data_IF_031442675880
#
_entry.id   IF_031442675880
#
_cell.length_a   1.000
_cell.length_b   1.000
_cell.length_c   1.000
_cell.angle_alpha   90.00
_cell.angle_beta   90.00
_cell.angle_gamma   90.00
#
_symmetry.space_group_name_H-M   'P 1'
#
loop_
_entity.id
_entity.type
_entity.pdbx_description
1 polymer ?
#
# COMPACT_ATOMS: atom_id res chain seq x y z
N UNK A 1 11.71 9.77 -28.65
CA UNK A 1 11.26 10.54 -27.97
C UNK A 1 12.62 11.45 -27.64
N UNK A 2 12.90 12.38 -27.82
CA UNK A 2 13.89 13.24 -27.30
C UNK A 2 14.54 13.08 -26.03
N UNK A 3 16.18 13.06 -25.62
CA UNK A 3 16.54 13.30 -24.26
C UNK A 3 16.01 14.62 -23.25
N UNK A 4 15.29 14.89 -22.50
CA UNK A 4 14.86 15.70 -21.84
C UNK A 4 15.63 16.11 -20.53
N UNK A 5 16.38 15.33 -19.94
CA UNK A 5 17.36 15.69 -18.49
C UNK A 5 18.64 16.59 -18.71
N UNK A 6 18.84 17.58 -18.52
CA UNK A 6 20.21 18.13 -18.37
C UNK A 6 21.07 17.51 -18.39
N UNK A 7 22.40 17.56 -18.83
CA UNK A 7 23.60 16.63 -18.75
C UNK A 7 23.96 17.20 -17.42
N UNK A 8 24.42 18.07 -16.78
CA UNK A 8 24.34 18.74 -15.84
C UNK A 8 24.08 17.69 -14.74
N UNK A 9 22.77 17.39 -14.30
CA UNK A 9 21.86 16.52 -13.65
C UNK A 9 22.44 15.11 -14.04
N UNK A 10 22.56 14.77 -15.34
CA UNK A 10 22.85 13.02 -15.52
C UNK A 10 24.60 13.27 -14.62
N UNK A 11 25.20 13.82 -14.88
CA UNK A 11 26.85 13.67 -14.31
C UNK A 11 26.70 13.81 -13.12
N UNK A 12 25.80 14.74 -12.56
CA UNK A 12 25.43 14.77 -10.93
C UNK A 12 25.02 13.38 -9.91
N UNK A 13 24.30 12.69 -11.31
CA UNK A 13 24.18 11.78 -10.98
C UNK A 13 24.57 10.58 -10.77
N UNK A 14 25.65 10.52 -11.76
CA UNK A 14 26.53 9.60 -12.40
C UNK A 14 27.53 9.11 -11.14
N UNK A 15 28.59 10.69 -10.52
CA UNK A 15 28.97 10.96 -9.41
C UNK A 15 28.53 10.77 -7.88
N UNK A 16 27.11 10.55 -7.85
CA UNK A 16 26.23 10.38 -6.35
C UNK A 16 27.00 8.70 -6.40
N UNK A 17 26.37 8.00 -7.92
CA UNK A 17 26.27 6.46 -7.97
C UNK A 17 27.67 5.74 -7.76
N UNK A 18 28.75 6.90 -8.12
CA UNK A 18 30.12 5.82 -8.04
C UNK A 18 31.23 6.81 -7.39
N UNK A 19 30.24 7.14 -5.97
CA UNK A 19 30.70 8.27 -5.05
C UNK A 19 31.56 6.47 -3.83
N UNK A 20 33.14 6.68 -3.16
CA UNK A 20 33.58 5.62 -2.47
C UNK A 20 32.12 5.77 -1.28
N UNK A 21 32.13 4.54 -0.75
CA UNK A 21 31.38 4.37 0.73
C UNK A 21 32.02 2.98 1.17
N UNK A 22 31.72 3.31 2.56
CA UNK A 22 32.09 1.90 3.58
C UNK A 22 31.10 0.98 3.39
N UNK A 23 31.17 -0.44 4.21
CA UNK A 23 30.15 -1.40 3.69
C UNK A 23 28.94 -1.16 5.08
N UNK A 24 28.07 -1.24 4.44
CA UNK A 24 26.76 -0.88 4.88
C UNK A 24 26.27 -1.46 6.12
N UNK A 25 26.03 -1.37 7.19
CA UNK A 25 25.30 -1.98 8.78
C UNK A 25 24.05 -2.22 8.47
N UNK A 26 23.68 -3.51 8.79
CA UNK A 26 22.47 -4.24 9.09
C UNK A 26 21.40 -2.99 9.32
N UNK A 27 21.66 -2.18 10.57
CA UNK A 27 20.74 -1.52 11.09
C UNK A 27 20.32 -0.41 10.38
N UNK A 28 20.84 0.57 9.42
CA UNK A 28 21.10 1.39 8.52
C UNK A 28 20.42 0.59 7.31
N UNK A 29 20.58 -0.64 6.87
CA UNK A 29 19.81 -1.06 5.35
C UNK A 29 18.08 -0.72 5.98
N UNK A 30 18.18 -1.57 7.01
CA UNK A 30 16.85 -1.97 8.04
C UNK A 30 16.10 -0.52 8.16
N UNK A 31 16.59 0.07 9.00
CA UNK A 31 15.95 1.62 8.95
C UNK A 31 15.33 2.38 7.71
N UNK A 32 16.58 2.13 6.62
CA UNK A 32 16.37 2.53 4.97
C UNK A 32 14.87 2.14 4.44
N UNK A 33 14.91 0.78 4.58
CA UNK A 33 13.89 0.11 3.76
C UNK A 33 12.34 0.01 5.07
N UNK A 34 12.62 0.52 6.26
CA UNK A 34 11.65 0.70 6.98
C UNK A 34 10.61 1.80 6.92
N UNK A 35 11.77 2.80 6.77
CA UNK A 35 11.23 4.66 6.12
C UNK A 35 10.61 4.76 4.73
N UNK A 36 11.41 3.88 4.02
CA UNK A 36 10.22 4.41 2.59
C UNK A 36 10.56 2.68 1.49
N UNK A 37 10.87 1.74 2.09
CA UNK A 37 10.73 0.28 1.37
C UNK A 37 12.09 0.47 0.24
N UNK A 38 13.10 1.43 0.33
CA UNK A 38 14.38 1.40 -0.98
C UNK A 38 15.46 1.57 -0.27
N UNK A 39 16.19 1.09 -0.96
CA UNK A 39 18.08 1.41 -0.64
C UNK A 39 18.33 2.30 -2.04
N UNK A 40 18.71 3.25 -1.15
CA UNK A 40 19.65 4.14 -2.39
C UNK A 40 21.05 4.66 -1.66
N UNK A 41 21.46 4.97 -2.53
CA UNK A 41 23.13 5.45 -2.37
C UNK A 41 24.26 4.83 -3.27
N UNK A 42 25.66 5.29 -3.13
CA UNK A 42 26.50 4.63 -4.42
C UNK A 42 26.26 3.05 -4.58
N UNK A 43 27.16 2.71 -5.75
CA UNK A 43 26.32 1.15 -6.63
C UNK A 43 27.52 0.37 -5.86
N UNK A 44 28.04 0.53 -4.70
CA UNK A 44 29.32 -0.51 -4.15
C UNK A 44 28.44 -0.69 -2.63
N UNK A 45 27.56 0.53 -2.04
CA UNK A 45 27.15 0.26 -1.31
C UNK A 45 25.45 -0.35 -1.32
N UNK A 46 24.78 0.04 -2.03
CA UNK A 46 23.39 -0.32 -2.14
C UNK A 46 23.47 -1.78 -2.91
N UNK A 47 24.46 -2.62 -3.62
CA UNK A 47 24.57 -4.06 -3.83
C UNK A 47 24.78 -4.66 -2.38
N UNK A 48 25.55 -4.04 -1.65
CA UNK A 48 26.06 -4.69 -0.60
C UNK A 48 24.84 -4.52 0.42
N UNK A 49 24.24 -3.39 0.76
CA UNK A 49 22.92 -3.27 1.29
C UNK A 49 22.03 -4.51 1.11
N UNK A 50 21.71 -4.72 -0.39
CA UNK A 50 20.72 -5.87 -1.16
C UNK A 50 21.49 -6.75 -0.76
N UNK A 51 22.46 -7.56 -0.50
CA UNK A 51 22.85 -8.63 -0.49
C UNK A 51 22.68 -9.18 1.11
N UNK A 52 23.15 -7.99 2.41
CA UNK A 52 22.91 -7.97 3.47
C UNK A 52 21.33 -7.82 3.75
N UNK A 53 20.37 -7.28 3.50
CA UNK A 53 18.75 -7.60 3.73
C UNK A 53 18.73 -9.13 3.25
N UNK A 54 18.85 -9.42 2.14
CA UNK A 54 18.51 -10.48 1.78
C UNK A 54 19.17 -11.98 2.53
N UNK A 55 20.16 -11.52 3.07
CA UNK A 55 21.05 -12.26 4.05
C UNK A 55 19.89 -12.58 5.35
N UNK A 56 19.77 -10.87 5.88
CA UNK A 56 18.86 -10.98 7.10
C UNK A 56 17.22 -11.59 6.57
N UNK A 57 16.67 -11.45 5.30
CA UNK A 57 15.06 -11.69 5.35
C UNK A 57 14.49 -13.24 5.37
N UNK A 58 15.86 -13.66 4.53
CA UNK A 58 16.23 -15.31 4.53
C UNK A 58 16.25 -16.33 5.89
N UNK A 59 17.14 -15.50 6.73
CA UNK A 59 17.26 -15.82 8.24
C UNK A 59 16.70 -16.15 9.07
N UNK A 60 15.87 -14.38 8.86
CA UNK A 60 14.67 -14.32 9.88
C UNK A 60 13.47 -15.38 9.44
N UNK A 61 12.97 -15.21 8.32
CA UNK A 61 12.12 -16.14 8.21
C UNK A 61 12.20 -17.26 8.18
N UNK A 62 13.46 -18.28 8.26
CA UNK A 62 13.88 -19.81 8.46
C UNK A 62 13.29 -19.95 9.89
N UNK A 63 13.75 -18.76 11.33
CA UNK A 63 13.55 -18.70 12.39
C UNK A 63 11.89 -18.61 12.92
N UNK A 64 11.47 -17.81 12.36
CA UNK A 64 10.29 -17.11 12.30
C UNK A 64 8.98 -18.61 12.06
N UNK A 65 9.43 -19.05 11.02
CA UNK A 65 8.22 -19.82 10.22
C UNK A 65 8.64 -21.34 10.20
N UNK A 66 7.28 -22.07 10.52
CA UNK A 66 7.60 -23.42 10.82
C UNK A 66 7.76 -24.01 9.73
N UNK A 67 9.20 -24.82 9.04
CA UNK A 67 9.71 -25.26 7.65
C UNK A 67 10.47 -26.43 8.34
N UNK A 68 9.74 -27.23 7.69
CA UNK A 68 10.61 -28.51 6.89
C UNK A 68 12.32 -28.36 6.92
N UNK A 69 12.99 -29.15 6.95
CA UNK A 69 14.04 -29.04 7.05
C UNK A 69 14.86 -28.85 5.15
N UNK A 70 13.63 -29.25 4.33
CA UNK A 70 13.42 -29.63 3.06
C UNK A 70 13.42 -27.79 2.50
N UNK A 71 12.47 -27.70 2.81
CA UNK A 71 11.99 -26.14 3.02
C UNK A 71 12.86 -25.07 3.74
N UNK A 72 13.55 -25.50 4.52
CA UNK A 72 14.54 -24.57 5.38
C UNK A 72 15.39 -24.62 4.28
N UNK A 73 16.14 -25.55 4.06
CA UNK A 73 17.39 -25.64 2.74
C UNK A 73 16.90 -25.04 1.42
N UNK A 74 15.78 -25.21 1.11
CA UNK A 74 15.24 -24.27 -0.44
C UNK A 74 15.28 -22.47 -0.32
N UNK A 75 14.87 -22.13 1.15
CA UNK A 75 14.86 -20.86 1.29
C UNK A 75 16.26 -20.22 1.41
N UNK A 76 16.67 -21.09 1.77
CA UNK A 76 18.78 -21.07 1.60
C UNK A 76 19.15 -20.80 0.66
N UNK A 77 18.66 -21.71 -0.69
CA UNK A 77 19.35 -21.83 -1.87
C UNK A 77 18.85 -20.73 -2.47
N UNK A 78 17.79 -20.19 -2.22
CA UNK A 78 16.97 -19.04 -3.02
C UNK A 78 17.53 -17.81 -2.60
N UNK A 79 17.95 -17.45 -1.20
CA UNK A 79 19.01 -16.76 -0.86
C UNK A 79 19.89 -16.35 -1.25
N UNK A 80 20.70 -17.19 -1.34
CA UNK A 80 22.06 -17.60 -2.37
C UNK A 80 22.06 -17.68 -3.47
N UNK A 81 21.44 -17.71 -4.17
CA UNK A 81 21.12 -17.51 -5.88
C UNK A 81 20.75 -16.25 -6.02
N UNK A 82 19.77 -15.32 -5.04
CA UNK A 82 19.74 -13.86 -5.19
C UNK A 82 21.27 -13.21 -4.99
N UNK A 83 22.17 -13.87 -3.96
CA UNK A 83 22.84 -13.11 -3.37
C UNK A 83 24.18 -13.19 -4.70
N UNK A 84 24.12 -14.58 -5.15
CA UNK A 84 25.52 -14.44 -6.43
C UNK A 84 24.71 -13.72 -7.41
N UNK A 85 23.84 -13.26 -7.74
CA UNK A 85 22.68 -12.60 -8.57
C UNK A 85 23.06 -10.91 -8.36
N UNK A 86 23.21 -10.72 -7.18
CA UNK A 86 23.85 -9.51 -6.93
C UNK A 86 25.07 -9.08 -7.10
N UNK A 87 25.69 -9.82 -6.89
CA UNK A 87 27.27 -9.67 -6.85
C UNK A 87 27.78 -9.73 -8.63
N UNK A 88 27.04 -10.70 -9.20
CA UNK A 88 27.26 -10.22 -10.51
C UNK A 88 26.75 -9.03 -11.52
N UNK A 89 25.65 -8.62 -10.81
CA UNK A 89 25.50 -7.47 -11.53
C UNK A 89 25.84 -6.26 -10.87
N UNK A 90 26.95 -6.00 -9.63
CA UNK A 90 27.30 -4.96 -8.55
C UNK A 90 28.11 -4.74 -9.90
N UNK A 91 29.20 -5.85 -10.63
CA UNK A 91 29.94 -5.50 -11.58
C UNK A 91 29.91 -5.12 -13.06
N UNK A 92 28.86 -5.91 -13.09
CA UNK A 92 28.40 -4.81 -15.18
C UNK A 92 27.89 -3.47 -14.68
N UNK A 93 26.73 -3.44 -13.22
CA UNK A 93 27.06 -1.97 -12.91
C UNK A 93 27.69 -1.05 -12.84
N UNK A 94 28.83 -1.07 -11.96
CA UNK A 94 29.36 -0.11 -11.81
C UNK A 94 30.46 -0.35 -13.21
N UNK A 95 31.49 -1.39 -13.81
CA UNK A 95 31.88 -0.68 -15.00
C UNK A 95 31.08 0.01 -15.96
N UNK A 96 29.49 -0.15 -16.09
CA UNK A 96 28.73 0.76 -16.89
C UNK A 96 28.71 2.23 -16.42
N UNK A 97 28.19 1.90 -15.57
CA UNK A 97 28.61 3.19 -14.85
C UNK A 97 29.58 4.22 -14.85
N UNK A 98 30.86 3.71 -14.95
CA UNK A 98 32.46 4.05 -15.06
C UNK A 98 32.08 4.58 -16.86
N UNK A 99 31.64 3.55 -17.27
CA UNK A 99 31.87 4.36 -18.71
C UNK A 99 31.22 5.28 -19.32
N UNK A 100 29.80 5.48 -18.69
CA UNK A 100 29.04 6.61 -18.63
C UNK A 100 29.13 8.15 -18.51
N UNK A 101 30.26 7.85 -16.97
CA UNK A 101 30.94 8.99 -16.14
C UNK A 101 31.68 9.43 -17.22
N UNK A 102 32.59 8.57 -17.65
CA UNK A 102 33.69 8.94 -18.56
C UNK A 102 33.08 9.63 -19.97
N UNK A 103 32.47 9.07 -20.55
CA UNK A 103 31.72 9.12 -21.95
C UNK A 103 31.08 10.84 -21.91
N UNK A 104 30.50 10.89 -20.49
CA UNK A 104 29.24 12.68 -20.23
C UNK A 104 30.70 13.51 -19.76
N UNK A 105 31.62 13.02 -19.20
CA UNK A 105 32.67 14.36 -18.31
C UNK A 105 33.01 14.62 -19.94
N UNK A 106 33.76 13.80 -20.60
CA UNK A 106 34.85 13.93 -21.33
C UNK A 106 34.51 14.49 -22.85
N UNK A 107 32.76 14.67 -23.21
CA UNK A 107 31.60 14.90 -23.88
C UNK A 107 31.90 13.93 -25.15
N UNK A 108 32.20 12.30 -24.96
CA UNK A 108 32.72 11.74 -25.82
C UNK A 108 31.20 10.94 -25.75
N UNK A 109 30.07 11.11 -26.45
CA UNK A 109 28.81 10.38 -25.83
C UNK A 109 28.23 10.75 -27.24
N UNK A 110 26.98 9.78 -27.56
CA UNK A 110 25.82 9.83 -28.19
C UNK A 110 24.94 9.91 -27.77
N UNK A 111 23.73 11.07 -28.84
CA UNK A 111 22.34 10.50 -27.95
C UNK A 111 21.89 10.10 -29.68
N UNK A 112 20.79 8.75 -29.50
CA UNK A 112 19.92 8.30 -30.20
C UNK A 112 18.70 7.66 -29.85
N UNK A 113 17.56 7.89 -30.36
CA UNK A 113 16.41 7.10 -29.54
C UNK A 113 16.09 7.33 -28.67
N UNK A 114 16.16 8.69 -27.48
CA UNK A 114 16.16 9.33 -26.57
C UNK A 114 17.53 8.18 -25.75
N UNK A 115 18.28 7.50 -26.16
CA UNK A 115 19.47 6.51 -25.41
C UNK A 115 20.82 8.12 -25.31
N UNK A 116 21.30 7.84 -24.45
CA UNK A 116 23.25 8.34 -24.63
C UNK A 116 23.46 6.79 -24.11
N UNK A 117 24.69 6.55 -25.15
CA UNK A 117 25.48 5.92 -25.39
C UNK A 117 27.38 6.60 -25.11
N UNK A 118 27.70 5.63 -24.24
CA UNK A 118 29.24 6.04 -24.42
C UNK A 118 29.96 5.14 -25.33
N UNK A 119 31.31 5.35 -25.99
CA UNK A 119 31.92 4.70 -26.73
C UNK A 119 31.65 3.35 -26.97
N UNK A 120 32.16 2.49 -26.04
CA UNK A 120 32.03 1.11 -25.86
C UNK A 120 31.16 0.47 -26.16
N UNK A 121 29.91 1.42 -26.44
CA UNK A 121 28.37 0.77 -26.63
C UNK A 121 27.20 0.78 -25.35
N UNK A 122 28.01 0.62 -24.49
CA UNK A 122 27.44 1.24 -22.83
C UNK A 122 26.06 2.26 -22.88
N UNK A 123 24.73 1.91 -22.46
CA UNK A 123 24.05 3.10 -22.64
C UNK A 123 22.85 2.90 -21.72
N UNK A 124 22.35 4.19 -21.39
CA UNK A 124 21.27 4.49 -20.46
C UNK A 124 20.59 5.20 -21.32
N UNK A 125 19.11 5.37 -20.62
CA UNK A 125 17.98 5.34 -21.01
C UNK A 125 17.09 6.28 -20.04
N UNK A 126 16.68 7.67 -20.36
CA UNK A 126 15.73 8.25 -19.85
C UNK A 126 13.73 7.93 -19.92
N UNK A 127 13.46 7.91 -18.75
CA UNK A 127 12.16 7.36 -18.64
C UNK A 127 11.13 9.02 -17.76
N UNK A 128 10.72 9.92 -18.52
CA UNK A 128 10.47 10.88 -17.85
C UNK A 128 11.15 11.44 -16.82
N UNK A 129 11.69 11.04 -15.36
CA UNK A 129 12.82 11.84 -14.51
C UNK A 129 13.78 10.58 -13.99
N UNK A 130 13.45 9.30 -14.64
CA UNK A 130 14.04 7.87 -14.39
C UNK A 130 14.97 7.73 -15.07
N UNK A 131 16.60 7.60 -14.92
CA UNK A 131 17.70 7.44 -15.96
C UNK A 131 17.54 5.92 -15.68
N UNK A 132 17.67 4.73 -16.35
CA UNK A 132 18.10 3.88 -16.22
C UNK A 132 19.34 3.01 -16.89
N UNK A 133 20.06 2.22 -16.38
CA UNK A 133 21.52 1.42 -16.82
C UNK A 133 20.68 -0.11 -17.17
N UNK A 134 20.51 -0.73 -17.96
CA UNK A 134 19.91 -1.69 -18.14
C UNK A 134 21.14 -3.36 -17.49
N UNK A 135 20.96 -3.80 -17.08
CA UNK A 135 21.67 -5.36 -16.46
C UNK A 135 21.35 -6.54 -17.60
N UNK A 136 22.24 -7.16 -17.93
CA UNK A 136 22.25 -7.64 -19.21
C UNK A 136 22.54 -9.31 -18.95
N UNK A 137 21.86 -10.49 -18.74
CA UNK A 137 22.41 -11.82 -19.10
C UNK A 137 23.13 -12.08 -17.58
N UNK A 138 22.34 -11.98 -16.66
CA UNK A 138 23.02 -11.93 -15.33
C UNK A 138 21.29 -12.24 -14.73
N UNK A 139 20.83 -13.56 -14.57
CA UNK A 139 19.91 -14.49 -13.90
C UNK A 139 19.73 -15.84 -13.85
N UNK A 140 18.69 -16.25 -12.18
CA UNK A 140 18.90 -17.36 -11.96
C UNK A 140 17.54 -17.94 -11.66
N UNK A 141 17.15 -19.40 -12.06
CA UNK A 141 15.96 -19.91 -11.21
C UNK A 141 16.26 -20.42 -9.56
N UNK A 142 15.34 -19.93 -8.57
CA UNK A 142 15.62 -20.89 -7.67
C UNK A 142 14.31 -20.86 -7.34
N UNK A 143 13.80 -21.76 -5.96
CA UNK A 143 12.50 -22.13 -5.73
C UNK A 143 12.74 -20.93 -4.23
N UNK A 144 11.36 -20.87 -4.45
CA UNK A 144 11.02 -20.35 -2.84
C UNK A 144 9.64 -21.30 -2.18
N UNK A 145 9.96 -21.42 -0.69
CA UNK A 145 9.25 -22.81 -0.28
C UNK A 145 7.61 -21.86 -0.03
N UNK A 146 6.59 -22.63 -0.06
CA UNK A 146 5.40 -22.52 1.34
C UNK A 146 5.75 -22.30 2.24
N UNK A 147 6.38 -20.99 2.91
CA UNK A 147 6.32 -20.22 4.17
C UNK A 147 5.48 -19.85 5.24
N UNK A 148 4.07 -19.61 3.83
CA UNK A 148 3.06 -18.97 4.54
C UNK A 148 1.91 -20.71 5.26
N UNK A 149 1.57 -21.29 4.79
CA UNK A 149 1.21 -22.18 4.56
C UNK A 149 -0.46 -22.45 4.74
N UNK A 150 -0.66 -20.88 3.70
CA UNK A 150 -2.09 -20.78 3.76
C UNK A 150 -2.90 -21.80 3.26
N UNK A 151 -4.39 -22.24 3.15
CA UNK A 151 -5.63 -22.33 2.44
C UNK A 151 -5.51 -22.10 1.17
N UNK A 152 -5.51 -22.89 0.47
CA UNK A 152 -5.35 -22.70 -0.74
C UNK A 152 -6.13 -20.70 -1.44
N UNK A 153 -7.52 -21.05 -1.06
CA UNK A 153 -8.52 -19.82 -0.97
C UNK A 153 -7.77 -18.57 -0.54
N UNK A 154 -7.38 -18.37 0.70
CA UNK A 154 -6.61 -17.36 1.05
C UNK A 154 -5.22 -17.44 0.49
N UNK A 155 -4.45 -17.92 0.00
CA UNK A 155 -3.47 -17.69 -0.71
C UNK A 155 -4.24 -17.12 -2.47
N UNK A 156 -5.16 -17.42 -2.80
CA UNK A 156 -5.74 -17.14 -3.86
C UNK A 156 -6.45 -15.48 -3.46
N UNK A 157 -6.77 -15.46 -2.25
CA UNK A 157 -7.09 -14.24 -2.39
C UNK A 157 -5.72 -12.73 -2.09
N UNK A 158 -4.83 -13.34 -1.56
CA UNK A 158 -3.52 -12.56 -1.76
C UNK A 158 -2.93 -12.28 -3.18
N UNK A 159 -3.02 -13.62 -3.76
CA UNK A 159 -2.69 -13.47 -5.10
C UNK A 159 -3.57 -12.32 -6.02
N UNK A 160 -4.36 -12.69 -5.93
CA UNK A 160 -5.85 -11.70 -6.51
C UNK A 160 -5.38 -10.22 -6.57
N UNK A 161 -4.73 -9.76 -5.17
CA UNK A 161 -4.65 -8.16 -5.05
C UNK A 161 -3.00 -7.86 -5.16
N UNK A 162 -2.09 -8.33 -5.33
CA UNK A 162 -0.85 -8.48 -6.17
C UNK A 162 -1.33 -8.03 -7.53
N UNK A 163 -1.87 -9.26 -8.47
CA UNK A 163 -2.28 -9.19 -9.81
C UNK A 163 -2.93 -7.99 -9.75
N UNK A 164 -4.16 -7.59 -8.78
CA UNK A 164 -5.13 -6.10 -8.74
C UNK A 164 -3.56 -4.83 -8.96
N UNK A 165 -3.09 -4.64 -8.18
CA UNK A 165 -1.61 -3.67 -8.17
C UNK A 165 -0.44 -3.73 -9.37
N UNK A 166 1.10 -3.79 -9.29
CA UNK A 166 2.01 -3.89 -10.03
C UNK A 166 2.39 -4.86 -10.17
N UNK A 167 2.11 -6.63 -10.26
CA UNK A 167 1.89 -7.90 -10.52
C UNK A 167 1.69 -7.51 -12.13
N UNK A 168 2.12 -7.80 -13.15
CA UNK A 168 2.76 -7.93 -14.51
C UNK A 168 2.27 -9.94 -15.34
N UNK A 169 2.25 -9.67 -15.99
CA UNK A 169 2.46 -10.95 -16.76
C UNK A 169 3.25 -11.46 -18.25
N UNK A 170 4.08 -12.05 -17.45
CA UNK A 170 5.17 -12.22 -18.54
C UNK A 170 4.78 -13.55 -19.26
N UNK A 171 4.34 -13.65 -20.37
CA UNK A 171 3.88 -14.83 -21.27
C UNK A 171 3.35 -15.31 -20.27
N UNK A 172 2.44 -15.28 -20.21
CA UNK A 172 1.17 -16.45 -19.30
C UNK A 172 1.47 -16.53 -18.04
N UNK A 173 2.25 -15.49 -17.56
CA UNK A 173 3.37 -16.03 -15.97
C UNK A 173 3.11 -14.59 -14.84
N UNK A 174 3.18 -14.77 -13.49
CA UNK A 174 2.84 -14.16 -12.68
C UNK A 174 4.47 -13.19 -12.90
N UNK A 175 4.35 -11.55 -12.88
CA UNK A 175 5.45 -11.44 -12.87
C UNK A 175 5.90 -9.65 -12.15
N UNK A 176 6.84 -9.60 -11.24
CA UNK A 176 7.06 -8.62 -10.56
C UNK A 176 8.33 -7.85 -11.07
N UNK A 177 8.16 -6.19 -10.78
CA UNK A 177 9.63 -5.74 -11.15
C UNK A 177 9.38 -4.88 -9.58
N UNK A 178 10.69 -4.90 -9.25
CA UNK A 178 10.73 -3.86 -7.92
C UNK A 178 12.02 -3.45 -7.56
N UNK A 179 12.29 -2.16 -6.98
CA UNK A 179 13.35 -1.83 -6.36
C UNK A 179 13.07 -1.89 -5.09
N UNK A 180 12.27 -2.58 -4.47
CA UNK A 180 11.74 -2.56 -3.14
C UNK A 180 12.33 -4.26 -2.28
N UNK A 181 13.38 -4.32 -1.50
CA UNK A 181 13.89 -5.42 -0.91
C UNK A 181 12.47 -6.38 -0.42
N UNK A 182 12.00 -6.31 0.82
CA UNK A 182 10.94 -6.09 1.01
C UNK A 182 9.77 -7.05 0.15
N UNK A 183 9.36 -6.42 -0.75
CA UNK A 183 9.01 -6.99 -1.73
C UNK A 183 9.03 -8.13 -2.83
N UNK A 184 10.44 -8.51 -2.79
CA UNK A 184 11.20 -9.68 -3.70
C UNK A 184 10.45 -11.02 -2.34
N UNK A 185 10.31 -10.72 -1.54
CA UNK A 185 9.84 -12.08 -0.23
C UNK A 185 8.41 -11.82 -0.36
N UNK A 186 7.84 -10.61 -0.14
CA UNK A 186 5.90 -10.57 0.12
C UNK A 186 5.72 -11.01 -0.89
N UNK A 187 6.06 -10.94 -2.23
CA UNK A 187 5.47 -11.93 -3.47
C UNK A 187 6.14 -13.00 -3.98
N UNK A 188 7.19 -12.97 -3.48
CA UNK A 188 7.89 -14.83 -3.70
C UNK A 188 7.14 -15.27 -2.80
N UNK A 189 6.43 -15.48 -1.62
CA UNK A 189 5.97 -16.01 -0.42
C UNK A 189 4.45 -16.16 -1.19
N UNK A 190 3.75 -15.28 -1.70
CA UNK A 190 2.50 -15.26 -2.55
C UNK A 190 2.88 -16.27 -4.07
N UNK A 191 3.95 -16.31 -4.11
CA UNK A 191 4.06 -17.58 -5.25
C UNK A 191 4.79 -18.47 -4.58
N UNK A 192 5.18 -19.83 -4.21
CA UNK A 192 5.89 -21.01 -4.21
C UNK A 192 5.66 -21.51 -5.16
N UNK A 193 7.62 -22.15 -5.29
CA UNK A 193 7.87 -22.47 -6.07
C UNK A 193 8.81 -22.07 -6.93
N UNK A 194 9.13 -22.62 -7.90
CA UNK A 194 10.24 -21.96 -8.91
C UNK A 194 10.07 -20.82 -9.54
N UNK A 195 10.94 -19.79 -9.31
CA UNK A 195 11.15 -18.46 -9.75
C UNK A 195 12.03 -18.08 -10.25
N UNK A 196 12.10 -17.63 -11.86
CA UNK A 196 13.29 -17.09 -12.41
C UNK A 196 13.50 -15.34 -12.46
N UNK A 197 15.17 -15.53 -11.49
CA UNK A 197 15.22 -13.98 -10.99
C UNK A 197 15.95 -12.96 -12.03
N UNK A 198 16.07 -11.84 -12.10
CA UNK A 198 17.47 -11.02 -12.95
C UNK A 198 17.39 -9.45 -12.54
N UNK A 199 18.01 -9.26 -12.34
CA UNK A 199 18.96 -7.67 -12.09
C UNK A 199 18.22 -6.99 -13.44
N UNK A 200 17.16 -5.96 -13.63
CA UNK A 200 17.14 -5.68 -14.86
C UNK A 200 17.53 -4.25 -14.92
N UNK A 201 17.85 -3.50 -14.27
CA UNK A 201 18.35 -2.41 -14.69
C UNK A 201 19.03 -1.71 -12.74
N UNK A 202 20.23 -0.44 -13.08
CA UNK A 202 20.51 0.71 -12.08
C UNK A 202 19.44 1.77 -12.41
N UNK A 203 18.51 2.20 -11.37
CA UNK A 203 18.45 3.35 -11.86
C UNK A 203 19.51 4.87 -10.97
N UNK A 204 19.02 5.74 -12.02
CA UNK A 204 19.94 6.88 -11.45
C UNK A 204 19.41 7.69 -10.68
N UNK A 205 19.30 8.27 -9.23
CA UNK A 205 18.33 9.00 -8.24
C UNK A 205 19.47 9.81 -8.20
N UNK A 206 19.04 11.27 -7.53
CA UNK A 206 19.41 12.34 -6.18
C UNK A 206 20.11 11.64 -5.31
N UNK A 207 19.93 10.42 -4.81
CA UNK A 207 20.77 9.78 -3.88
C UNK A 207 21.46 8.76 -4.25
N UNK A 208 22.01 8.56 -5.15
CA UNK A 208 23.09 7.36 -5.86
C UNK A 208 21.89 6.76 -6.89
N UNK A 209 22.01 5.39 -6.55
CA UNK A 209 21.44 4.50 -7.50
C UNK A 209 20.60 3.21 -6.75
N UNK A 210 19.12 3.09 -7.24
CA UNK A 210 18.25 1.79 -6.67
C UNK A 210 18.58 0.98 -8.01
N UNK A 211 18.53 0.01 -7.50
CA UNK A 211 18.71 -1.74 -8.16
C UNK A 211 17.08 -2.39 -8.51
N UNK A 212 16.84 -2.09 -10.03
CA UNK A 212 15.39 -2.95 -9.84
C UNK A 212 15.53 -4.55 -10.34
N UNK A 213 14.97 -5.54 -9.52
CA UNK A 213 14.80 -7.02 -9.59
C UNK A 213 13.46 -7.29 -10.23
N UNK A 214 13.66 -8.15 -10.98
CA UNK A 214 12.66 -8.65 -11.67
C UNK A 214 12.18 -10.24 -11.67
N UNK A 215 11.22 -10.60 -11.67
CA UNK A 215 11.14 -12.20 -10.61
C UNK A 215 9.57 -12.59 -12.05
N UNK A 216 9.68 -14.36 -12.15
CA UNK A 216 8.93 -14.35 -12.78
C UNK A 216 8.87 -15.76 -12.30
N UNK A 217 7.37 -16.07 -11.77
CA UNK A 217 6.77 -17.13 -10.73
C UNK A 217 6.79 -18.02 -12.19
N UNK A 218 7.72 -19.32 -12.05
CA UNK A 218 7.54 -19.85 -13.04
C UNK A 218 6.93 -21.19 -13.21
N UNK A 219 6.23 -21.65 -11.64
CA UNK A 219 5.18 -22.49 -11.12
C UNK A 219 4.02 -22.30 -11.20
N UNK A 220 3.81 -21.11 -12.02
CA UNK A 220 2.08 -20.38 -12.05
C UNK A 220 1.60 -19.72 -13.08
N UNK A 221 0.22 -20.17 -13.27
CA UNK A 221 -0.17 -19.96 -14.55
C UNK A 221 -0.85 -18.28 -14.02
N UNK A 222 -0.55 -17.11 -14.85
CA UNK A 222 -1.43 -16.26 -14.94
C UNK A 222 -3.15 -16.12 -14.69
N UNK A 223 -3.97 -16.43 -13.90
CA UNK A 223 -4.97 -16.67 -13.48
C UNK A 223 -6.46 -16.26 -14.27
N UNK A 224 -6.02 -14.11 -13.93
CA UNK A 224 -6.28 -13.03 -13.77
C UNK A 224 -6.23 -12.15 -15.07
N UNK A 225 -7.00 -11.20 -15.46
CA UNK A 225 -6.80 -10.03 -16.09
C UNK A 225 -6.79 -9.20 -15.03
N UNK A 226 -6.11 -7.63 -15.36
CA UNK A 226 -5.69 -6.88 -14.04
C UNK A 226 -6.68 -6.06 -13.88
N UNK A 227 -7.79 -5.86 -14.96
CA UNK A 227 -9.03 -5.08 -14.62
C UNK A 227 -10.10 -6.29 -13.98
N UNK A 228 -10.05 -7.56 -14.49
CA UNK A 228 -10.80 -8.95 -13.46
C UNK A 228 -10.21 -8.77 -12.03
N UNK A 229 -9.50 -8.68 -11.70
CA UNK A 229 -8.46 -8.67 -10.59
C UNK A 229 -8.99 -7.70 -9.54
N UNK A 230 -8.82 -6.70 -10.42
CA UNK A 230 -9.66 -5.10 -9.42
C UNK A 230 -10.71 -5.16 -9.03
N UNK A 231 -11.57 -5.59 -10.11
CA UNK A 231 -13.41 -5.91 -9.96
C UNK A 231 -13.62 -6.79 -8.57
N UNK A 232 -12.71 -8.28 -8.90
CA UNK A 232 -12.78 -8.94 -7.30
C UNK A 232 -12.53 -8.63 -6.32
N UNK A 233 -11.04 -7.63 -6.43
CA UNK A 233 -10.88 -7.03 -5.08
C UNK A 233 -12.17 -6.43 -4.49
N UNK A 234 -12.46 -4.79 -5.06
CA UNK A 234 -13.79 -4.18 -4.84
C UNK A 234 -14.99 -5.42 -4.40
N UNK A 235 -15.48 -6.74 -4.99
CA UNK A 235 -16.57 -7.16 -5.10
C UNK A 235 -16.06 -7.71 -3.46
N UNK A 236 -15.30 -8.32 -3.16
CA UNK A 236 -14.39 -8.75 -1.38
C UNK A 236 -14.77 -7.41 -0.84
N UNK A 237 -14.10 -6.43 -1.15
CA UNK A 237 -14.52 -5.46 -0.06
C UNK A 237 -15.66 -5.22 0.74
N UNK A 238 -16.71 -4.89 -0.81
CA UNK A 238 -18.08 -4.77 -0.73
C UNK A 238 -18.66 -5.92 0.40
N UNK A 239 -18.10 -7.24 0.55
CA UNK A 239 -18.51 -8.25 0.61
C UNK A 239 -17.60 -8.48 2.44
N UNK A 240 -16.89 -7.86 2.60
CA UNK A 240 -15.64 -7.75 3.77
C UNK A 240 -15.10 -8.47 4.12
N UNK A 241 -14.33 -8.63 3.23
CA UNK A 241 -13.17 -9.75 2.70
C UNK A 241 -11.90 -8.53 1.94
N UNK A 242 -10.87 -8.56 3.30
CA UNK A 242 -9.72 -7.55 2.95
C UNK A 242 -8.61 -8.28 2.47
N UNK A 243 -8.02 -9.00 2.78
CA UNK A 243 -6.99 -9.57 2.12
C UNK A 243 -6.30 -9.25 0.60
N UNK A 244 -7.34 -9.44 0.01
CA UNK A 244 -6.76 -9.04 -1.56
C UNK A 244 -7.15 -7.47 -1.74
N UNK A 245 -7.13 -6.63 -0.45
CA UNK A 245 -7.58 -5.41 -0.86
C UNK A 245 -6.00 -5.05 0.02
N UNK A 246 -5.52 -5.58 0.72
CA UNK A 246 -4.38 -5.66 1.55
C UNK A 246 -3.35 -5.56 0.69
N UNK A 247 -3.03 -6.72 -0.26
CA UNK A 247 -1.78 -6.76 -1.38
C UNK A 247 -1.91 -6.27 -2.39
N UNK A 248 -3.23 -5.65 -2.79
CA UNK A 248 -3.37 -4.44 -3.85
C UNK A 248 -2.48 -2.84 -3.26
N UNK A 249 -3.19 -2.87 -2.38
CA UNK A 249 -2.33 -1.88 -1.13
C UNK A 249 -0.86 -1.79 -1.26
N UNK A 250 -0.32 -2.83 -0.71
CA UNK A 250 1.00 -2.98 -0.48
C UNK A 250 1.52 -2.88 -1.82
N UNK A 251 1.20 -3.35 -3.03
CA UNK A 251 1.65 -2.69 -4.81
C UNK A 251 1.94 -1.34 -4.92
N UNK A 252 0.06 -1.03 -5.20
CA UNK A 252 0.43 0.25 -5.66
C UNK A 252 -0.56 1.13 -4.51
N UNK A 253 -0.42 1.08 -3.78
CA UNK A 253 -0.87 2.01 -2.69
C UNK A 253 0.09 2.85 -2.17
N UNK A 254 -0.96 4.08 -1.49
CA UNK A 254 0.61 5.08 -1.04
C UNK A 254 0.43 5.41 0.66
N UNK A 255 1.53 5.31 1.63
CA UNK A 255 1.36 5.56 2.88
C UNK A 255 1.16 6.84 2.86
N UNK A 256 0.34 7.49 3.34
CA UNK A 256 0.33 9.11 3.46
C UNK A 256 0.56 9.57 4.67
N UNK A 257 1.53 9.59 5.22
CA UNK A 257 1.92 9.57 6.99
C UNK A 257 1.36 11.09 7.66
N UNK A 258 1.45 12.23 6.34
CA UNK A 258 1.02 13.50 6.97
C UNK A 258 -0.54 13.67 7.16
N UNK A 259 -1.37 11.94 6.49
CA UNK A 259 -2.77 12.28 6.55
C UNK A 259 -3.27 11.23 7.23
N UNK A 260 -2.62 10.30 7.98
CA UNK A 260 -2.63 9.16 8.47
C UNK A 260 -3.97 9.03 9.38
N UNK A 261 -4.39 10.22 10.22
CA UNK A 261 -5.35 10.66 10.98
C UNK A 261 -6.90 10.28 9.95
N UNK A 262 -6.86 10.90 8.57
CA UNK A 262 -7.96 10.50 7.81
C UNK A 262 -8.42 9.19 7.68
N UNK A 263 -7.46 8.12 7.77
CA UNK A 263 -7.77 6.62 7.59
C UNK A 263 -8.39 6.35 6.30
N UNK A 264 -7.54 6.74 5.18
CA UNK A 264 -7.51 6.56 4.27
C UNK A 264 -6.48 5.56 3.59
N UNK A 265 -7.21 4.63 3.23
CA UNK A 265 -6.87 3.54 1.94
C UNK A 265 -6.67 4.10 0.17
N UNK A 266 -5.60 4.40 -0.28
CA UNK A 266 -5.76 5.05 -1.34
C UNK A 266 -4.47 4.22 -2.13
N UNK A 267 -5.30 4.04 -3.30
CA UNK A 267 -4.03 3.30 -4.58
C UNK A 267 -3.92 4.15 -5.37
N UNK A 268 -3.07 3.83 -6.94
CA UNK A 268 -2.76 4.23 -7.94
C UNK A 268 -3.44 3.79 -8.74
N UNK A 269 -4.64 4.27 -9.70
CA UNK A 269 -4.52 3.99 -10.59
C UNK A 269 -5.18 4.83 -12.19
N UNK A 270 -5.27 4.47 -12.99
CA UNK A 270 -5.41 5.34 -14.89
C UNK A 270 -6.83 5.63 -14.48
N UNK A 271 -7.98 5.20 -14.18
CA UNK A 271 -9.18 5.60 -13.89
C UNK A 271 -9.54 5.58 -12.58
N UNK A 272 -9.26 6.33 -12.00
CA UNK A 272 -9.35 6.40 -10.35
C UNK A 272 -10.78 6.09 -9.97
N UNK A 273 -11.83 7.23 -10.90
CA UNK A 273 -12.93 7.14 -10.42
C UNK A 273 -13.88 6.10 -10.76
N UNK A 274 -13.41 5.13 -11.50
CA UNK A 274 -13.66 3.90 -11.54
C UNK A 274 -13.81 2.90 -10.60
N UNK A 275 -12.75 3.14 -9.24
CA UNK A 275 -12.80 1.74 -8.20
C UNK A 275 -12.79 2.58 -6.77
N UNK A 276 -13.17 4.02 -6.89
CA UNK A 276 -12.92 4.56 -5.67
C UNK A 276 -12.94 6.42 -5.52
N UNK A 277 -13.01 6.97 -4.85
CA UNK A 277 -13.48 8.57 -4.65
C UNK A 277 -11.50 8.95 -5.02
N UNK A 278 -11.46 9.41 -6.54
CA UNK A 278 -10.32 10.50 -7.00
C UNK A 278 -9.79 11.55 -5.82
N UNK A 279 -8.79 11.40 -5.86
CA UNK A 279 -8.10 12.68 -4.75
C UNK A 279 -6.99 13.30 -5.79
N UNK A 280 -6.94 12.60 -7.55
CA UNK A 280 -5.90 13.12 -8.29
C UNK A 280 -6.49 12.65 -9.39
N UNK A 281 -5.17 12.96 -10.47
CA UNK A 281 -5.21 12.24 -11.79
C UNK A 281 -5.30 10.73 -11.74
N UNK A 282 -4.42 10.17 -10.71
CA UNK A 282 -4.21 8.36 -11.02
C UNK A 282 -4.08 8.16 -9.44
N UNK A 283 -5.05 8.76 -8.60
CA UNK A 283 -5.32 8.09 -7.58
C UNK A 283 -6.54 8.39 -6.85
N UNK A 284 -6.86 6.88 -6.64
CA UNK A 284 -8.31 6.52 -5.81
C UNK A 284 -8.42 6.49 -4.43
N UNK A 285 -9.15 6.75 -3.62
CA UNK A 285 -9.50 6.55 -1.87
C UNK A 285 -10.76 5.60 -1.97
N UNK A 286 -9.92 4.23 -1.89
CA UNK A 286 -11.18 3.27 -1.92
C UNK A 286 -11.82 2.31 -0.45
N UNK A 287 -11.22 2.64 0.14
CA UNK A 287 -11.60 2.77 1.57
C UNK A 287 -11.34 3.92 2.66
N UNK A 288 -12.17 3.56 3.67
CA UNK A 288 -12.03 4.49 4.62
C UNK A 288 -12.59 4.20 6.49
N UNK A 289 -11.68 5.06 7.61
CA UNK A 289 -12.35 4.42 8.65
C UNK A 289 -11.25 3.58 9.59
N UNK A 290 -10.87 4.18 10.94
CA UNK A 290 -10.04 3.00 11.66
C UNK A 290 -10.50 1.75 11.32
N UNK A 291 -11.50 1.44 11.76
CA UNK A 291 -12.10 0.13 11.90
C UNK A 291 -11.47 -0.80 10.17
N UNK A 292 -11.41 -0.11 9.03
CA UNK A 292 -10.78 -1.29 7.88
C UNK A 292 -9.32 -1.23 7.97
N UNK A 293 -8.75 -0.25 8.55
CA UNK A 293 -7.27 -0.59 9.08
C UNK A 293 -6.94 -1.64 10.35
N UNK A 294 -7.95 -1.73 11.13
CA UNK A 294 -8.02 -3.04 12.46
C UNK A 294 -8.16 -4.27 11.43
N UNK A 295 -9.39 -4.16 10.81
CA UNK A 295 -10.13 -5.06 9.60
C UNK A 295 -8.66 -5.52 8.65
N UNK A 296 -8.09 -4.81 8.19
CA UNK A 296 -7.05 -5.12 7.03
C UNK A 296 -5.70 -6.04 7.99
N UNK A 297 -5.21 -5.05 9.24
CA UNK A 297 -4.18 -6.28 9.99
C UNK A 297 -4.63 -6.93 10.25
N UNK A 298 -6.21 -7.52 11.00
CA UNK A 298 -7.02 -9.24 11.07
C UNK A 298 -6.63 -9.75 9.91
N UNK A 299 -6.72 -9.14 8.56
CA UNK A 299 -7.09 -9.96 7.30
C UNK A 299 -5.45 -10.10 6.92
N UNK A 300 -4.58 -9.86 7.56
CA UNK A 300 -2.74 -10.25 6.84
C UNK A 300 -2.71 -11.44 7.74
N UNK A 301 -3.08 -12.07 8.68
CA UNK A 301 -2.59 -13.21 9.38
C UNK A 301 -1.14 -13.60 9.85
N UNK A 302 -0.89 -14.21 9.19
CA UNK A 302 0.59 -14.98 8.85
C UNK A 302 1.07 -14.38 7.99
N UNK A 303 0.85 -13.29 7.04
CA UNK A 303 1.17 -12.98 6.40
C UNK A 303 1.97 -10.93 6.50
N UNK A 304 0.75 -10.80 7.78
CA UNK A 304 1.24 -9.62 8.28
C UNK A 304 2.31 -9.93 9.37
N UNK A 305 2.57 -10.66 9.91
CA UNK A 305 4.11 -11.42 10.71
C UNK A 305 5.35 -11.88 9.57
N UNK A 306 5.40 -12.04 7.91
CA UNK A 306 6.09 -11.88 7.38
C UNK A 306 6.13 -10.51 7.12
N UNK A 307 5.20 -9.64 6.72
CA UNK A 307 5.56 -7.60 6.73
C UNK A 307 6.10 -7.53 7.38
N UNK A 308 6.22 -7.87 8.54
CA UNK A 308 6.77 -7.10 10.36
C UNK A 308 7.96 -7.51 9.57
N UNK A 309 8.20 -8.92 10.01
CA UNK A 309 9.80 -9.49 10.21
C UNK A 309 10.68 -8.53 8.52
N UNK A 310 10.10 -8.51 7.66
CA UNK A 310 10.18 -7.74 6.40
C UNK A 310 10.65 -6.45 6.74
N UNK A 311 10.23 -5.67 7.22
CA UNK A 311 10.00 -4.18 8.03
C UNK A 311 9.54 -3.47 6.30
N UNK A 312 8.61 -4.40 6.60
CA UNK A 312 7.53 -3.47 5.17
C UNK A 312 7.23 -2.05 5.65
N UNK A 313 7.43 -1.02 5.05
CA UNK A 313 7.18 0.56 5.71
C UNK A 313 5.73 0.86 5.36
N UNK A 314 4.96 0.23 4.73
CA UNK A 314 3.89 0.06 3.89
C UNK A 314 2.95 -0.48 5.06
N UNK A 315 3.53 -1.58 5.60
CA UNK A 315 3.05 -2.53 6.91
C UNK A 315 2.84 -1.38 7.85
N UNK A 316 4.21 -0.75 8.62
CA UNK A 316 4.61 0.14 9.35
C UNK A 316 3.05 1.11 9.31
N UNK A 317 2.73 1.59 7.76
CA UNK A 317 1.78 2.30 7.97
C UNK A 317 0.35 1.57 8.67
N UNK A 318 0.06 0.50 8.09
CA UNK A 318 -1.13 -0.11 8.79
C UNK A 318 -0.93 -0.26 10.46
N UNK A 319 0.17 -0.49 10.83
CA UNK A 319 0.24 -0.20 12.36
C UNK A 319 0.29 0.44 13.25
N UNK A 320 0.27 1.55 12.65
CA UNK A 320 0.49 2.75 12.98
C UNK A 320 -0.80 3.90 12.85
N UNK A 321 -1.59 3.10 12.08
CA UNK A 321 -2.93 3.67 11.93
C UNK A 321 -4.23 2.93 12.65
N UNK A 322 -3.62 1.20 12.86
CA UNK A 322 -3.98 0.63 14.26
C UNK A 322 -3.87 1.52 15.50
N UNK A 323 -2.49 1.39 15.66
CA UNK A 323 -2.26 1.82 16.73
C UNK A 323 -3.00 3.72 17.36
N UNK A 324 -2.90 4.32 16.71
CA UNK A 324 -3.96 5.62 16.50
C UNK A 324 -5.04 5.44 17.23
N UNK A 325 -5.67 6.01 18.97
CA UNK A 325 -6.65 6.01 19.34
C UNK A 325 -7.77 6.44 18.32
N UNK A 326 -9.11 6.05 18.83
CA UNK A 326 -10.34 6.79 18.34
C UNK A 326 -10.06 8.15 18.87
N UNK A 327 -10.59 8.95 18.13
CA UNK A 327 -11.17 10.17 18.78
C UNK A 327 -12.22 10.26 19.94
N UNK A 328 -12.84 9.37 19.87
CA UNK A 328 -13.78 9.03 21.31
C UNK A 328 -12.59 8.70 22.47
N UNK A 329 -12.44 7.32 22.13
CA UNK A 329 -11.14 6.84 23.19
C UNK A 329 -10.13 7.98 24.14
N UNK A 330 -9.79 8.82 23.52
CA UNK A 330 -8.60 10.12 23.41
C UNK A 330 -9.67 11.11 24.47
N UNK A 331 -11.16 11.11 24.06
CA UNK A 331 -11.73 12.00 24.82
C UNK A 331 -12.27 11.02 26.43
N UNK A 332 -12.43 9.80 25.94
CA UNK A 332 -12.50 9.14 27.19
C UNK A 332 -11.85 8.54 28.24
N UNK A 333 -10.30 8.77 28.21
CA UNK A 333 -9.23 9.00 28.76
C UNK A 333 -9.00 10.13 29.50
N UNK A 334 -9.37 11.68 29.11
CA UNK A 334 -9.91 12.69 29.35
C UNK A 334 -11.12 13.26 30.61
N UNK A 335 -12.00 11.86 30.71
CA UNK A 335 -13.31 11.95 31.02
C UNK A 335 -13.08 11.02 32.70
N UNK A 336 -12.60 11.62 33.62
CA UNK A 336 -12.95 10.36 35.05
C UNK A 336 -13.77 9.32 35.12
N UNK A 337 -15.01 10.30 35.26
CA UNK A 337 -16.36 9.30 35.01
C UNK A 337 -17.32 9.68 34.41
N UNK A 338 -17.63 9.23 33.12
CA UNK A 338 -18.19 9.66 32.39
C UNK A 338 -20.17 9.47 33.01
N UNK A 339 -20.96 10.04 32.85
CA UNK A 339 -22.38 9.69 33.47
C UNK A 339 -22.84 8.43 32.61
N UNK A 340 -23.56 7.70 33.13
CA UNK A 340 -24.42 6.92 31.86
C UNK A 340 -25.33 8.18 31.00
N UNK A 341 -25.96 7.60 29.80
CA UNK A 341 -26.57 8.09 28.89
C UNK A 341 -27.66 7.17 28.67
N UNK A 342 -28.63 6.98 28.10
CA UNK A 342 -29.93 6.24 28.22
C UNK A 342 -29.83 6.25 26.38
N UNK A 343 -29.66 4.81 25.78
CA UNK A 343 -29.26 4.81 24.75
C UNK A 343 -30.54 5.64 23.66
N UNK A 344 -32.15 5.27 23.95
CA UNK A 344 -32.95 5.41 23.46
C UNK A 344 -33.05 7.01 23.49
N UNK A 345 -33.25 7.74 24.37
CA UNK A 345 -33.28 9.25 24.54
C UNK A 345 -31.86 9.75 23.50
N UNK A 346 -31.00 9.23 23.59
CA UNK A 346 -29.60 9.80 22.80
C UNK A 346 -29.89 9.56 21.12
N UNK A 347 -30.63 8.47 20.44
CA UNK A 347 -30.98 8.30 19.52
C UNK A 347 -32.38 8.80 18.98
N UNK A 348 -32.82 9.41 19.72
CA UNK A 348 -34.46 10.34 19.65
C UNK A 348 -33.35 11.77 19.23
N UNK A 349 -32.57 12.17 20.18
CA UNK A 349 -32.16 13.51 20.08
C UNK A 349 -31.18 13.57 18.36
N UNK A 350 -30.67 12.46 18.22
CA UNK A 350 -30.11 12.53 16.86
C UNK A 350 -30.94 13.36 15.84
N UNK A 351 -29.79 14.74 15.53
CA UNK A 351 -29.96 14.95 13.87
C UNK A 351 -29.64 14.55 12.50
N UNK A 352 -30.07 14.43 11.40
CA UNK A 352 -29.47 13.62 10.47
C UNK A 352 -28.60 15.17 9.42
N UNK A 353 -27.75 14.76 8.89
CA UNK A 353 -27.06 15.96 7.97
C UNK A 353 -26.51 15.28 6.79
N UNK A 354 -27.00 16.00 5.80
CA UNK A 354 -26.64 15.21 4.76
C UNK A 354 -25.09 15.82 4.16
N UNK A 355 -24.20 14.82 4.10
CA UNK A 355 -22.62 15.56 3.90
C UNK A 355 -22.13 14.86 2.24
N UNK A 356 -22.30 16.19 1.63
CA UNK A 356 -21.62 15.97 0.36
C UNK A 356 -20.06 15.76 -0.19
N UNK A 357 -20.31 14.42 0.16
CA UNK A 357 -19.13 13.44 -0.38
C UNK A 357 -18.87 12.98 -1.91
N UNK A 358 -18.63 11.47 -2.52
CA UNK A 358 -18.44 10.76 -3.70
C UNK A 358 -19.89 9.92 -3.49
N UNK A 359 -20.76 10.63 -3.85
CA UNK A 359 -22.16 9.56 -4.11
C UNK A 359 -23.44 9.99 -2.80
N UNK A 360 -23.14 11.74 -2.05
CA UNK A 360 -23.74 11.46 -0.85
C UNK A 360 -23.60 10.49 0.33
N UNK A 361 -23.80 11.24 1.86
CA UNK A 361 -23.74 10.07 2.57
C UNK A 361 -25.35 10.50 3.69
N UNK A 362 -25.36 9.83 4.59
CA UNK A 362 -26.32 10.74 5.90
C UNK A 362 -25.61 9.94 7.02
N UNK A 363 -25.70 10.82 7.98
CA UNK A 363 -25.03 10.89 9.45
C UNK A 363 -25.88 11.26 10.09
N UNK A 364 -26.20 10.72 11.64
CA UNK A 364 -26.52 10.88 12.65
C UNK A 364 -26.35 11.60 13.58
N UNK A 365 -26.17 12.46 14.03
CA UNK A 365 -25.45 13.62 15.04
C UNK A 365 -26.40 13.88 16.59
N UNK A 366 -25.83 13.39 17.43
CA UNK A 366 -26.03 14.58 18.94
C UNK A 366 -25.15 15.34 19.53
N UNK A 367 -25.37 16.37 19.65
CA UNK A 367 -24.59 17.40 20.18
C UNK A 367 -24.70 17.44 21.58
N UNK A 368 -23.47 17.68 21.81
CA UNK A 368 -22.82 17.47 23.58
C UNK A 368 -22.57 18.89 23.95
N UNK A 369 -22.56 19.47 25.41
CA UNK A 369 -21.39 20.87 25.24
C UNK A 369 -20.62 20.56 26.20
N UNK A 370 -20.49 18.88 26.69
CA UNK A 370 -18.87 18.98 28.07
C UNK A 370 -18.54 17.34 27.04
N UNK A 371 -17.49 16.84 27.66
CA UNK A 371 -16.75 15.92 27.31
C UNK A 371 -16.97 15.09 27.95
N UNK A 372 -17.61 15.36 29.42
CA UNK A 372 -18.32 13.93 30.02
C UNK A 372 -20.05 13.57 29.27
N UNK A 373 -20.73 14.33 28.86
CA UNK A 373 -22.01 14.41 27.95
C UNK A 373 -21.68 13.99 26.67
N UNK A 374 -20.45 13.79 25.39
CA UNK A 374 -19.88 13.38 24.59
C UNK A 374 -19.50 12.21 25.21
N UNK A 375 -19.05 11.80 25.80
CA UNK A 375 -18.50 10.40 26.45
C UNK A 375 -19.49 9.22 26.81
N UNK A 376 -20.37 10.00 27.19
CA UNK A 376 -21.36 9.51 27.87
C UNK A 376 -22.58 8.96 26.69
N UNK A 377 -22.87 9.69 25.60
CA UNK A 377 -23.34 9.75 24.49
C UNK A 377 -23.00 8.64 23.51
N UNK A 378 -21.50 8.51 23.33
CA UNK A 378 -20.79 7.79 22.83
C UNK A 378 -21.17 6.34 23.39
N UNK A 379 -20.55 6.04 24.95
CA UNK A 379 -20.68 4.80 25.13
C UNK A 379 -22.74 4.08 25.39
N UNK A 380 -23.38 5.07 25.06
CA UNK A 380 -24.67 4.84 24.77
C UNK A 380 -24.48 4.41 23.36
N UNK A 381 -24.23 4.58 22.46
CA UNK A 381 -23.98 3.90 20.99
C UNK A 381 -23.33 2.70 20.99
N UNK A 382 -22.77 2.42 21.63
CA UNK A 382 -21.37 1.66 21.51
C UNK A 382 -22.10 0.35 22.09
N UNK A 383 -23.05 0.69 23.48
CA UNK A 383 -24.26 -0.32 23.95
C UNK A 383 -24.91 -0.75 22.61
N UNK A 384 -25.39 -0.16 22.00
CA UNK A 384 -26.18 -0.35 20.92
C UNK A 384 -25.82 -1.40 19.48
N UNK A 385 -23.95 -1.73 19.56
CA UNK A 385 -23.18 -2.17 18.42
C UNK A 385 -22.92 -1.14 17.72
N UNK A 386 -22.74 0.38 17.51
CA UNK A 386 -22.71 1.65 16.78
C UNK A 386 -21.73 1.81 17.25
N UNK A 387 -21.08 2.39 16.13
CA UNK A 387 -19.16 3.07 16.21
C UNK A 387 -19.33 4.76 15.81
N UNK A 388 -19.85 5.18 16.90
CA UNK A 388 -20.21 6.80 17.24
C UNK A 388 -18.68 7.23 16.69
N UNK A 389 -18.17 8.35 16.49
CA UNK A 389 -17.13 9.03 15.81
C UNK A 389 -17.45 10.63 16.93
N UNK A 390 -16.43 11.13 17.32
CA UNK A 390 -17.06 12.20 18.54
C UNK A 390 -15.60 13.54 17.75
N UNK A 391 -16.07 14.41 17.44
CA UNK A 391 -15.32 15.76 17.07
C UNK A 391 -15.48 17.31 17.39
N UNK A 392 -15.04 18.03 18.08
CA UNK A 392 -14.90 19.10 19.10
C UNK A 392 -15.70 20.26 17.64
N UNK A 393 -16.42 20.75 17.97
CA UNK A 393 -16.76 21.28 16.80
C UNK A 393 -17.55 23.20 18.07
N UNK A 394 -16.55 23.95 17.60
CA UNK A 394 -16.61 25.14 18.70
C UNK A 394 -16.55 24.73 20.05
N UNK A 395 -17.48 25.32 20.27
CA UNK A 395 -17.51 25.10 22.06
C UNK A 395 -18.94 23.71 22.31
N UNK A 396 -19.18 22.80 21.48
CA UNK A 396 -19.57 21.79 21.41
C UNK A 396 -19.05 20.35 21.08
N UNK A 397 -19.10 19.24 21.39
CA UNK A 397 -19.21 18.01 21.15
C UNK A 397 -19.77 17.27 20.32
N UNK A 398 -19.73 17.08 18.96
CA UNK A 398 -20.79 16.26 17.77
C UNK A 398 -20.45 14.84 17.90
N UNK A 399 -21.29 14.06 18.26
CA UNK A 399 -21.29 12.82 18.22
C UNK A 399 -22.01 11.97 16.91
N UNK A 400 -21.31 11.30 16.13
CA UNK A 400 -21.78 11.03 15.31
C UNK A 400 -21.55 9.62 14.28
N UNK A 401 -23.03 9.57 13.92
CA UNK A 401 -22.83 7.56 13.41
C UNK A 401 -23.11 7.64 12.29
N UNK A 402 -22.40 7.04 11.18
CA UNK A 402 -22.14 7.14 9.70
C UNK A 402 -23.69 6.13 8.79
N UNK A 403 -23.82 5.83 8.30
CA UNK A 403 -25.25 5.44 7.37
C UNK A 403 -25.11 3.59 7.34
N UNK A 404 -23.97 3.28 6.96
CA UNK A 404 -24.31 1.66 7.86
C UNK A 404 -24.15 1.45 9.25
N UNK A 405 -24.69 2.35 10.50
CA UNK A 405 -24.94 2.09 11.81
C UNK A 405 -26.26 2.24 11.55
N UNK A 406 -26.72 3.29 11.01
CA UNK A 406 -28.33 4.05 10.76
C UNK A 406 -28.52 2.87 10.41
N UNK A 407 -28.33 2.05 9.20
CA UNK A 407 -28.96 0.79 8.57
C UNK A 407 -29.37 -0.32 9.47
N UNK A 408 -28.63 -0.31 10.79
CA UNK A 408 -28.43 -1.71 11.36
C UNK A 408 -29.90 -1.37 12.23
N UNK A 409 -29.59 -0.20 12.81
CA UNK A 409 -30.64 0.01 13.80
C UNK A 409 -32.29 0.62 13.16
N UNK A 410 -33.03 0.23 13.77
CA UNK A 410 -34.73 0.11 13.58
C UNK A 410 -34.87 1.64 13.62
N UNK A 411 -34.82 2.26 14.85
CA UNK A 411 -35.21 3.72 15.07
C UNK A 411 -34.92 4.74 14.11
N UNK A 412 -33.12 4.73 14.36
CA UNK A 412 -32.58 5.46 12.91
C UNK A 412 -33.23 5.21 11.61
N UNK A 413 -32.92 3.82 11.36
CA UNK A 413 -33.34 3.77 9.98
C UNK A 413 -34.63 4.45 9.67
N UNK A 414 -35.86 4.29 10.69
CA UNK A 414 -36.87 4.85 10.32
C UNK A 414 -37.31 6.30 10.62
N UNK A 415 -36.66 7.09 11.50
CA UNK A 415 -36.41 8.63 11.72
C UNK A 415 -35.66 8.79 10.02
N UNK A 416 -34.57 8.49 9.60
CA UNK A 416 -34.09 8.75 8.45
C UNK A 416 -34.25 8.62 7.48
N UNK A 417 -35.53 7.45 7.13
CA UNK A 417 -36.49 7.74 5.56
C UNK A 417 -37.00 8.92 6.02
N UNK A 418 -37.55 9.03 7.29
CA UNK A 418 -39.02 10.62 7.04
C UNK A 418 -37.92 11.75 7.03
N UNK A 419 -36.70 11.67 7.40
CA UNK A 419 -35.88 12.89 6.78
C UNK A 419 -35.62 12.84 5.70
N UNK A 420 -34.81 11.80 4.87
CA UNK A 420 -34.54 12.04 3.39
C UNK A 420 -35.67 12.20 3.02
N UNK A 421 -37.53 11.88 3.20
CA UNK A 421 -38.27 12.05 2.40
C UNK A 421 -38.74 13.87 2.51
N UNK A 422 -38.56 14.42 3.61
CA UNK A 422 -39.05 15.73 3.98
C UNK A 422 -37.67 16.10 3.54
N UNK A 423 -36.34 16.03 3.10
CA UNK A 423 -35.32 16.56 2.34
C UNK A 423 -35.77 16.58 0.65
N UNK A 424 -36.55 15.55 0.63
CA UNK A 424 -36.68 15.07 -1.10
C UNK A 424 -37.76 16.39 -1.25
N UNK A 425 -38.63 16.47 -0.52
CA UNK A 425 -39.88 17.21 -0.79
C UNK A 425 -39.64 19.08 -0.95
N UNK A 426 -38.91 19.15 0.55
CA UNK A 426 -38.77 21.03 0.83
C UNK A 426 -36.99 21.38 0.84
N UNK A 427 -36.18 20.55 0.92
CA UNK A 427 -34.73 20.72 0.41
C UNK A 427 -34.08 21.21 -1.02
N UNK A 428 -33.48 21.81 -0.57
CA UNK A 428 -32.44 22.50 -1.65
C UNK A 428 -31.93 21.98 -2.85
N UNK A 429 -32.22 22.45 -4.08
CA UNK A 429 -31.67 21.39 -5.04
C UNK A 429 -30.69 20.48 -4.79
N UNK A 430 -29.01 21.11 -4.33
CA UNK A 430 -28.17 19.90 -3.68
C UNK A 430 -28.68 19.28 -2.58
N UNK A 431 -29.67 19.15 -1.67
CA UNK A 431 -29.93 18.22 -1.19
C UNK A 431 -30.98 17.06 -1.32
N UNK A 432 -31.89 17.74 -2.74
CA UNK A 432 -32.65 16.83 -3.47
C UNK A 432 -31.53 15.93 -4.03
N UNK A 433 -29.89 16.13 -4.93
CA UNK A 433 -29.47 15.53 -5.66
C UNK A 433 -28.79 14.61 -4.61
N UNK A 434 -28.14 15.24 -3.42
CA UNK A 434 -27.65 14.18 -2.66
C UNK A 434 -28.19 12.83 -2.39
N UNK A 435 -29.41 13.29 -1.87
CA UNK A 435 -30.65 11.94 -1.53
C UNK A 435 -30.53 11.34 -2.77
N UNK A 436 -31.05 11.67 -3.62
CA UNK A 436 -31.07 10.55 -5.01
C UNK A 436 -30.09 9.80 -5.02
N UNK A 437 -28.49 10.16 -5.12
CA UNK A 437 -27.60 9.43 -4.85
C UNK A 437 -27.44 8.24 -3.99
N UNK A 438 -28.04 9.07 -2.75
CA UNK A 438 -27.87 7.90 -1.64
C UNK A 438 -29.65 6.47 -1.43
N UNK A 439 -30.54 6.91 -2.38
CA UNK A 439 -30.87 5.67 -2.32
C UNK A 439 -30.59 5.04 -3.53
N UNK A 440 -30.21 5.99 -4.76
CA UNK A 440 -29.60 4.53 -5.74
C UNK A 440 -28.29 3.25 -5.66
N UNK A 441 -27.74 3.84 -4.38
CA UNK A 441 -26.57 3.54 -3.52
C UNK A 441 -27.29 1.81 -2.70
N UNK A 442 -28.17 2.60 -2.54
CA UNK A 442 -28.08 1.75 -1.20
C UNK A 442 -30.14 0.98 -1.49
N UNK A 443 -30.48 0.74 -2.23
CA UNK A 443 -31.54 0.35 -2.53
C UNK A 443 -32.47 -1.11 -1.40
N UNK A 444 -31.43 -1.40 -0.70
CA UNK A 444 -31.95 -2.26 0.56
C UNK A 444 -32.18 -1.29 1.60
N UNK A 445 -32.24 0.10 2.02
CA UNK A 445 -32.27 0.92 2.77
C UNK A 445 -33.95 1.23 2.92
N UNK A 446 -34.66 1.26 1.60
CA UNK A 446 -35.84 1.60 0.96
C UNK A 446 -36.54 0.52 1.36
N UNK A 447 -36.28 -0.83 1.10
CA UNK A 447 -37.02 -1.85 1.45
C UNK A 447 -37.40 -2.48 2.84
#
# INVERSE_FOLDING_TARGET
MEWKISFDEVRYRLELALKPAGPPVLDEVLAAVEKNGRLHGPVDWVFSAWRLYVEYAAQEIAETFQLTEEERRTLLNFRDAVKTLLTEAQRQAREKLAALYKAVAEGNYRLEGGKLFAPDGTWMYATKNVMRVPIRRVSASARFPDVLKLPRQRLEMIQMGWRASDEGNERGRPFMATTQPWQVFAWAAARPGEIYIFPASVNLTRQGVSVTLSMVARSWRQQWRKEEAISVVLTCLRQGELAPLLTMWLGDGKARWGRIGRFEIAVAAKEPWKIGRATGDYEAVVAKGHDVFMRLAEAAGPYGMLLDLLKCHKWNYIKEAVARKRSVDILREAVKNPRSEDPDRVLASMKFSLVSGNGGTLIAAYYANTAEEAVAAANALETLGMRPNVVKSNRKYMIYVGLGDIKKNKQLREAAMRSLMEKMRSGTPREREIVRRIIERNPDFFQ
#
